data_IF_701130980510
#
_entry.id   IF_701130980510
#
_cell.length_a   1.000
_cell.length_b   1.000
_cell.length_c   1.000
_cell.angle_alpha   90.00
_cell.angle_beta   90.00
_cell.angle_gamma   90.00
#
_symmetry.space_group_name_H-M   'P 1'
#
loop_
_entity.id
_entity.type
_entity.pdbx_description
1 polymer ?
#
# COMPACT_ATOMS: atom_id res chain seq x y z
N UNK A 1 -10.13 9.31 6.50
CA UNK A 1 -10.98 8.37 5.90
C UNK A 1 -10.78 6.89 5.85
N UNK A 2 -11.68 6.29 4.58
CA UNK A 2 -11.40 4.39 4.41
C UNK A 2 -10.25 4.71 3.95
N UNK A 3 -10.56 5.84 2.49
CA UNK A 3 -9.43 6.31 1.43
C UNK A 3 -7.65 6.30 2.19
N UNK A 4 -7.60 7.10 3.15
CA UNK A 4 -6.75 7.53 3.50
C UNK A 4 -5.73 6.44 4.26
N UNK A 5 -6.30 5.77 4.91
CA UNK A 5 -5.85 4.83 5.95
C UNK A 5 -5.65 2.98 4.91
N UNK A 6 -6.72 2.95 4.08
CA UNK A 6 -6.14 2.17 3.04
C UNK A 6 -4.75 2.73 1.92
N UNK A 7 -4.65 3.47 1.82
CA UNK A 7 -3.65 4.53 0.72
C UNK A 7 -2.51 4.20 1.46
N UNK A 8 -2.49 5.11 2.85
CA UNK A 8 -1.18 4.97 3.64
C UNK A 8 -0.57 3.44 4.22
N UNK A 9 -1.64 2.49 4.37
CA UNK A 9 -1.47 0.90 4.48
C UNK A 9 -0.54 0.44 3.45
N UNK A 10 -1.15 0.58 2.17
CA UNK A 10 -0.37 0.28 0.69
C UNK A 10 0.77 0.44 0.64
N UNK A 11 1.08 1.83 0.85
CA UNK A 11 2.17 2.61 0.75
C UNK A 11 3.20 2.31 1.41
N UNK A 12 2.84 2.07 2.93
CA UNK A 12 4.11 1.15 3.78
C UNK A 12 3.85 0.14 3.16
N UNK A 13 3.41 -0.63 2.76
CA UNK A 13 3.47 -2.06 1.75
C UNK A 13 4.55 -1.80 0.79
N UNK A 14 4.48 -1.09 0.34
CA UNK A 14 5.79 -1.01 -1.11
C UNK A 14 6.98 -0.72 -0.21
N UNK A 15 7.33 -0.83 1.11
CA UNK A 15 8.05 -0.19 1.66
C UNK A 15 8.84 -1.83 1.94
N UNK A 16 8.35 -2.94 2.06
CA UNK A 16 8.98 -4.28 2.48
C UNK A 16 7.81 -4.46 3.95
N UNK A 17 7.21 -3.66 4.30
CA UNK A 17 6.12 -4.19 4.74
C UNK A 17 5.04 -4.83 4.78
N UNK A 18 4.53 -5.53 5.94
CA UNK A 18 2.71 -6.16 6.06
C UNK A 18 2.10 -5.96 7.26
N UNK A 19 1.61 -4.64 7.24
CA UNK A 19 1.30 -3.76 8.29
C UNK A 19 -0.49 -3.98 8.20
N UNK A 20 -0.96 -4.09 9.59
CA UNK A 20 -2.69 -4.18 9.53
C UNK A 20 -3.21 -2.19 9.40
N UNK A 21 -4.48 -2.87 9.04
CA UNK A 21 -5.27 -1.16 9.23
C UNK A 21 -5.14 -0.44 10.19
N UNK A 22 -5.02 -0.79 11.17
CA UNK A 22 -5.00 0.08 12.12
C UNK A 22 -3.32 1.01 12.21
N UNK A 23 -2.49 0.09 11.55
CA UNK A 23 -1.07 0.75 11.14
C UNK A 23 -1.41 1.89 10.37
N UNK A 24 -1.93 1.45 8.89
CA UNK A 24 -2.23 2.01 8.34
C UNK A 24 -3.21 3.72 8.73
N UNK A 25 -4.16 3.70 9.84
CA UNK A 25 -4.37 5.12 11.00
C UNK A 25 -3.38 5.53 11.20
N UNK A 26 -2.71 4.87 11.66
CA UNK A 26 -1.73 5.26 12.58
C UNK A 26 -0.77 6.27 11.65
N UNK A 27 -0.12 5.68 10.53
CA UNK A 27 0.83 6.31 9.16
C UNK A 27 -0.09 7.53 8.79
N UNK A 28 -1.45 7.56 8.57
CA UNK A 28 -1.71 8.70 8.03
C UNK A 28 -1.89 9.65 8.71
N UNK A 29 -2.37 9.47 10.09
CA UNK A 29 -2.02 10.11 11.16
C UNK A 29 -0.45 11.12 11.42
N UNK A 30 -0.06 10.12 11.04
CA UNK A 30 1.95 10.74 11.26
C UNK A 30 1.85 11.34 10.10
N UNK A 31 1.67 10.93 8.94
CA UNK A 31 1.76 11.65 7.76
C UNK A 31 1.31 13.57 7.79
N UNK A 32 -0.13 13.04 8.31
CA UNK A 32 -0.82 14.67 8.21
C UNK A 32 0.04 15.73 9.27
N UNK A 33 0.06 14.84 10.66
CA UNK A 33 1.32 15.65 11.65
C UNK A 33 2.47 16.20 11.19
N UNK A 34 3.08 15.29 10.45
CA UNK A 34 4.90 16.10 9.41
C UNK A 34 3.75 16.74 9.07
N UNK A 35 3.35 17.03 7.98
CA UNK A 35 2.53 18.13 7.22
C UNK A 35 2.58 19.41 7.59
N UNK A 36 1.74 19.29 9.03
CA UNK A 36 1.46 20.87 9.77
C UNK A 36 2.72 21.23 10.62
N UNK A 37 3.72 19.78 10.51
CA UNK A 37 4.91 20.72 11.05
C UNK A 37 4.74 20.45 12.66
N UNK A 38 4.08 19.18 13.14
CA UNK A 38 3.89 19.17 14.73
C UNK A 38 4.43 17.86 15.26
N UNK A 39 4.93 17.16 14.08
CA UNK A 39 6.41 16.22 14.24
C UNK A 39 7.35 16.39 13.64
N UNK A 40 8.86 16.80 14.30
CA UNK A 40 9.92 17.07 13.25
C UNK A 40 10.31 16.15 12.26
N UNK A 41 10.72 16.58 11.26
CA UNK A 41 11.83 14.99 10.62
C UNK A 41 12.92 14.44 11.34
N UNK A 42 13.79 14.90 12.65
CA UNK A 42 14.29 14.26 13.41
C UNK A 42 13.91 13.66 14.85
N UNK A 43 12.61 14.14 15.04
CA UNK A 43 11.81 13.51 15.68
C UNK A 43 11.67 12.08 16.20
N UNK A 44 12.23 11.73 17.10
CA UNK A 44 12.40 10.06 17.19
C UNK A 44 10.67 9.60 17.59
N UNK A 45 9.96 9.09 16.71
CA UNK A 45 8.72 8.34 16.35
C UNK A 45 8.58 7.49 16.45
N UNK A 46 8.01 6.66 17.27
CA UNK A 46 7.37 4.99 17.06
C UNK A 46 5.81 4.72 16.91
N UNK A 47 5.70 4.45 15.64
CA UNK A 47 4.22 3.72 15.62
C UNK A 47 4.04 2.14 15.94
N UNK A 48 2.83 2.17 16.57
CA UNK A 48 2.73 0.99 17.60
C UNK A 48 1.28 0.23 16.56
N UNK A 49 2.41 -0.93 16.04
CA UNK A 49 1.26 -2.08 14.97
C UNK A 49 0.79 -3.26 16.28
N UNK A 50 -0.74 -3.41 16.75
CA UNK A 50 -1.44 -3.83 17.56
C UNK A 50 -1.48 -5.19 16.87
N UNK A 51 -1.80 -5.77 15.99
CA UNK A 51 -2.22 -6.59 14.63
C UNK A 51 -1.00 -7.28 13.50
N UNK A 52 -0.92 -8.11 13.95
CA UNK A 52 0.28 -9.08 12.69
C UNK A 52 -0.88 -8.77 11.16
N UNK A 53 -0.34 -8.22 9.86
CA UNK A 53 -0.77 -8.16 8.92
C UNK A 53 -1.44 -8.68 8.01
N UNK A 54 -0.99 -10.52 8.05
CA UNK A 54 -1.49 -11.49 7.84
C UNK A 54 -3.13 -12.54 8.06
N UNK A 55 -3.60 -11.06 9.44
CA UNK A 55 -4.91 -11.51 9.34
C UNK A 55 -5.75 -10.55 8.91
N UNK A 56 -5.11 -9.83 7.59
CA UNK A 56 -6.07 -8.70 6.64
C UNK A 56 -5.16 -8.95 5.59
N UNK A 57 -5.18 -10.64 5.29
CA UNK A 57 -4.90 -10.60 3.61
C UNK A 57 -6.19 -10.19 2.47
N UNK A 58 -7.39 -10.84 3.01
CA UNK A 58 -8.57 -10.08 2.17
C UNK A 58 -8.41 -9.05 1.91
N UNK A 59 -8.54 -8.12 2.60
CA UNK A 59 -8.47 -6.55 2.12
C UNK A 59 -7.24 -5.97 1.29
N UNK A 60 -6.56 -6.31 1.44
CA UNK A 60 -5.36 -6.16 1.10
C UNK A 60 -5.45 -6.65 -0.73
N UNK A 61 -6.07 -8.21 -0.69
CA UNK A 61 -6.51 -8.23 -1.47
C UNK A 61 -7.47 -7.49 -2.68
N UNK A 62 -8.12 -7.39 -1.90
CA UNK A 62 -9.08 -6.69 -2.26
C UNK A 62 -9.42 -5.18 -2.83
N UNK A 63 -8.30 -4.38 -2.08
CA UNK A 63 -7.57 -3.38 -1.92
C UNK A 63 -6.68 -3.07 -3.77
N UNK A 64 -5.90 -4.22 -3.78
CA UNK A 64 -5.43 -4.07 -4.95
C UNK A 64 -5.93 -4.74 -6.23
N UNK A 65 -6.75 -5.13 -6.14
CA UNK A 65 -7.94 -5.76 -6.93
C UNK A 65 -8.65 -4.73 -7.54
N UNK A 66 -8.56 -3.51 -6.76
CA UNK A 66 -9.53 -1.75 -6.76
C UNK A 66 -11.04 -2.33 -6.66
N UNK A 67 -11.34 -3.41 -5.47
CA UNK A 67 -12.62 -4.38 -5.37
C UNK A 67 -13.31 -3.24 -4.03
N UNK A 68 -12.52 -2.60 -3.11
CA UNK A 68 -12.95 -1.54 -2.36
C UNK A 68 -13.95 -0.83 -2.58
N UNK A 69 -14.97 -0.43 -1.72
CA UNK A 69 -16.06 0.69 -1.99
C UNK A 69 -15.28 1.94 -1.46
N UNK A 70 -15.78 2.68 -1.99
CA UNK A 70 -15.18 4.13 -1.66
C UNK A 70 -13.67 4.61 -1.30
N UNK A 71 -12.75 3.69 -2.07
CA UNK A 71 -11.40 3.76 -2.14
C UNK A 71 -11.05 3.71 -3.20
N UNK A 72 -9.95 4.95 -3.77
CA UNK A 72 -9.46 4.85 -4.99
C UNK A 72 -8.21 3.70 -5.21
N UNK A 73 -7.72 3.30 -4.07
CA UNK A 73 -6.60 2.68 -4.49
C UNK A 73 -5.42 2.69 -5.15
N UNK A 74 -4.96 4.11 -5.02
CA UNK A 74 -3.68 4.98 -5.54
C UNK A 74 -2.82 3.94 -5.91
N UNK A 75 -2.13 3.24 -4.97
CA UNK A 75 -1.34 2.15 -4.96
C UNK A 75 -1.75 0.68 -5.40
N UNK A 76 -2.53 0.01 -5.75
CA UNK A 76 -2.61 -0.93 -6.23
C UNK A 76 -1.80 -1.20 -6.89
N UNK A 77 -1.31 -2.18 -7.00
CA UNK A 77 -0.51 -3.17 -7.75
C UNK A 77 -1.31 -4.63 -8.58
N UNK A 78 -1.63 -3.54 -9.99
CA UNK A 78 -2.66 -4.74 -10.82
C UNK A 78 -2.08 -6.39 -11.02
N UNK A 79 -2.52 -7.20 -10.85
CA UNK A 79 -2.27 -8.49 -11.46
C UNK A 79 -2.62 -8.10 -13.58
N UNK A 80 -1.06 -8.55 -13.89
CA UNK A 80 -1.54 -8.26 -15.05
C UNK A 80 -1.14 -9.58 -15.95
N UNK A 81 -2.72 -9.94 -16.66
CA UNK A 81 -3.08 -11.21 -17.04
C UNK A 81 -2.51 -11.43 -18.16
N UNK A 82 -1.77 -12.28 -18.99
CA UNK A 82 -0.82 -12.19 -20.28
C UNK A 82 -1.23 -13.56 -20.48
N UNK A 83 -1.14 -14.01 -22.14
CA UNK A 83 -1.34 -14.90 -22.82
C UNK A 83 -0.02 -15.71 -22.42
N UNK A 84 -0.23 -17.41 -22.40
CA UNK A 84 0.73 -18.39 -21.96
C UNK A 84 1.93 -18.59 -23.28
N UNK A 85 3.07 -17.31 -23.31
CA UNK A 85 3.31 -17.08 -24.68
C UNK A 85 5.07 -16.09 -24.36
N UNK A 86 6.01 -16.85 -24.63
CA UNK A 86 7.32 -16.88 -24.27
C UNK A 86 7.14 -14.97 -24.33
N UNK A 87 6.90 -14.59 -25.90
CA UNK A 87 6.97 -13.03 -26.68
C UNK A 87 6.27 -12.34 -25.26
N UNK A 88 5.32 -12.47 -25.51
CA UNK A 88 3.68 -12.06 -24.73
C UNK A 88 4.80 -11.52 -23.11
N UNK A 89 5.43 -12.71 -22.41
CA UNK A 89 5.84 -12.64 -21.07
C UNK A 89 6.98 -11.40 -21.19
N UNK A 90 7.80 -12.05 -22.31
CA UNK A 90 8.99 -10.68 -22.11
C UNK A 90 8.86 -9.28 -22.83
N UNK A 91 7.97 -8.50 -23.52
CA UNK A 91 6.95 -7.90 -23.72
C UNK A 91 6.69 -7.03 -22.12
N UNK A 92 5.88 -7.66 -21.65
CA UNK A 92 5.24 -7.33 -20.02
C UNK A 92 6.24 -6.97 -19.49
N UNK A 93 7.38 -7.89 -19.19
CA UNK A 93 8.84 -7.84 -18.31
C UNK A 93 9.54 -6.55 -18.69
N UNK A 94 9.65 -6.11 -20.36
CA UNK A 94 10.42 -5.44 -20.46
C UNK A 94 9.83 -3.72 -20.30
N UNK A 95 8.39 -3.48 -20.36
CA UNK A 95 7.67 -2.81 -20.03
C UNK A 95 7.60 -2.04 -18.36
N UNK A 96 7.86 -3.21 -17.61
CA UNK A 96 7.54 -3.19 -16.64
C UNK A 96 9.22 -2.63 -15.73
N UNK A 97 10.39 -3.37 -16.41
CA UNK A 97 12.06 -3.02 -15.64
C UNK A 97 12.22 -1.79 -16.63
N UNK A 98 11.22 -1.43 -17.54
CA UNK A 98 11.74 0.15 -18.22
C UNK A 98 13.10 -0.92 -19.31
N UNK A 99 13.21 -1.98 -19.67
CA UNK A 99 13.94 -1.93 -20.82
C UNK A 99 13.29 -2.10 -22.27
#
# INVERSE_FOLDING_TARGET
TEDELMDAAARADLTGMFNCPHTGVALSALIKLREKGMIQPDDRTVVVSTAHGLKFTDSKVAYHERKLHQCSSTYANDVIRIPATTSKVIDALRTRIDL
#
